data_IF_640897448019
#
_entry.id   IF_640897448019
#
_cell.length_a   1.000
_cell.length_b   1.000
_cell.length_c   1.000
_cell.angle_alpha   90.00
_cell.angle_beta   90.00
_cell.angle_gamma   90.00
#
_symmetry.space_group_name_H-M   'P 1'
#
loop_
_entity.id
_entity.type
_entity.pdbx_description
1 polymer ?
#
# COMPACT_ATOMS: atom_id res chain seq x y z
N UNK A 1 -21.60 16.27 10.76
CA UNK A 1 -20.28 16.92 10.64
C UNK A 1 -20.11 17.66 11.81
N UNK A 2 -19.41 16.70 12.86
CA UNK A 2 -18.95 17.15 14.51
C UNK A 2 -17.23 17.80 14.12
N UNK A 3 -17.45 18.97 14.72
CA UNK A 3 -15.79 19.88 15.15
C UNK A 3 -15.44 19.13 16.75
N UNK A 4 -14.66 18.60 17.04
CA UNK A 4 -14.30 18.06 17.72
C UNK A 4 -12.84 18.70 18.79
N UNK A 5 -13.23 18.77 20.21
CA UNK A 5 -12.46 19.26 21.14
C UNK A 5 -12.30 18.67 22.36
N UNK A 6 -11.07 18.32 22.83
CA UNK A 6 -10.88 17.69 23.60
C UNK A 6 -10.87 18.31 24.91
N UNK A 7 -12.32 18.24 25.57
CA UNK A 7 -12.50 19.11 27.02
C UNK A 7 -11.49 18.60 28.30
N UNK A 8 -10.08 17.80 28.06
CA UNK A 8 -9.25 17.29 29.08
C UNK A 8 -7.96 17.59 28.94
N UNK A 9 -7.71 18.14 27.68
CA UNK A 9 -6.28 18.14 27.28
C UNK A 9 -6.12 19.31 26.75
N UNK A 10 -5.28 20.61 26.86
CA UNK A 10 -4.70 21.67 26.77
C UNK A 10 -5.28 21.91 25.40
N UNK A 11 -6.00 23.53 25.59
CA UNK A 11 -7.09 24.29 24.97
C UNK A 11 -6.61 24.52 23.55
N UNK A 12 -5.15 23.93 23.21
CA UNK A 12 -4.85 24.09 21.42
C UNK A 12 -5.07 22.83 20.46
N UNK A 13 -5.89 21.58 21.18
CA UNK A 13 -6.40 20.74 20.37
C UNK A 13 -7.69 20.85 19.37
N UNK A 14 -8.06 20.99 18.51
CA UNK A 14 -8.95 21.08 17.82
C UNK A 14 -8.92 20.16 16.52
N UNK A 15 -10.29 19.45 15.94
CA UNK A 15 -9.86 18.74 14.86
C UNK A 15 -11.49 19.06 14.41
N UNK A 16 -11.95 18.41 12.56
CA UNK A 16 -12.46 17.75 12.59
C UNK A 16 -12.71 16.44 11.99
N UNK A 17 -14.27 15.88 12.50
CA UNK A 17 -14.77 14.45 11.87
C UNK A 17 -15.45 14.62 11.32
N UNK A 18 -15.19 14.11 9.69
CA UNK A 18 -16.78 13.91 8.45
C UNK A 18 -16.64 12.46 9.10
N UNK A 19 -18.36 12.65 9.19
CA UNK A 19 -18.75 10.98 9.70
C UNK A 19 -19.99 10.71 8.22
N UNK A 20 -20.22 9.56 7.23
CA UNK A 20 -21.71 9.50 6.39
C UNK A 20 -21.86 8.46 6.43
N UNK A 21 -22.99 8.31 6.17
CA UNK A 21 -23.73 6.92 6.19
C UNK A 21 -23.14 6.15 4.43
N UNK A 22 -22.74 4.92 3.77
CA UNK A 22 -22.45 4.39 2.96
C UNK A 22 -23.50 4.82 1.34
N UNK A 23 -24.50 4.70 2.18
CA UNK A 23 -25.55 4.99 1.22
C UNK A 23 -25.71 6.48 1.04
N UNK A 24 -25.04 7.46 1.36
CA UNK A 24 -25.21 8.73 0.94
C UNK A 24 -24.13 8.87 -0.10
N UNK A 25 -23.10 7.99 -0.26
CA UNK A 25 -22.49 7.99 -1.59
C UNK A 25 -22.16 7.05 -2.79
N UNK A 26 -23.18 6.53 -2.78
CA UNK A 26 -23.41 5.01 -3.25
C UNK A 26 -24.15 5.37 -4.75
N UNK A 27 -24.71 6.25 -4.92
CA UNK A 27 -25.14 6.37 -5.92
C UNK A 27 -24.39 7.27 -7.08
N UNK A 28 -23.15 7.84 -6.52
CA UNK A 28 -22.07 8.87 -7.13
C UNK A 28 -20.81 7.91 -7.61
N UNK A 29 -20.00 8.14 -7.89
CA UNK A 29 -18.58 7.71 -8.72
C UNK A 29 -17.90 7.62 -7.34
N UNK A 30 -18.07 8.28 -6.37
CA UNK A 30 -17.32 8.33 -4.89
C UNK A 30 -17.61 7.03 -4.18
N UNK A 31 -18.82 6.17 -4.41
CA UNK A 31 -19.76 5.08 -3.62
C UNK A 31 -18.80 3.76 -4.40
N UNK A 32 -18.09 3.71 -5.72
CA UNK A 32 -17.19 2.58 -5.97
C UNK A 32 -15.78 3.40 -6.18
N UNK A 33 -15.47 4.35 -5.55
CA UNK A 33 -13.91 4.37 -5.19
C UNK A 33 -13.51 4.79 -4.00
N UNK A 34 -14.35 5.12 -2.90
CA UNK A 34 -14.17 5.15 -1.59
C UNK A 34 -13.47 3.93 -1.00
N UNK A 35 -14.09 2.56 -1.46
CA UNK A 35 -13.49 1.13 -0.81
C UNK A 35 -12.03 0.99 -1.88
N UNK A 36 -11.55 1.75 -2.70
CA UNK A 36 -10.27 1.46 -2.98
C UNK A 36 -9.47 2.79 -2.57
N UNK A 37 -9.86 3.81 -1.70
CA UNK A 37 -8.45 4.15 -0.72
C UNK A 37 -8.24 3.16 0.10
N UNK A 38 -7.48 3.44 0.18
CA UNK A 38 -6.00 2.09 1.17
C UNK A 38 -5.68 2.88 1.94
N UNK A 39 -5.80 4.41 2.15
CA UNK A 39 -5.41 5.18 3.71
C UNK A 39 -6.29 4.78 4.49
N UNK A 40 -7.53 4.52 3.93
CA UNK A 40 -8.13 3.83 5.33
C UNK A 40 -8.01 3.17 6.08
N UNK A 41 -6.91 1.87 5.43
CA UNK A 41 -6.41 0.97 6.52
C UNK A 41 -5.25 0.73 6.61
N UNK A 42 -4.44 2.29 6.78
CA UNK A 42 -2.85 2.50 7.45
C UNK A 42 -3.47 2.46 9.05
N UNK A 43 -2.20 1.83 9.40
CA UNK A 43 -2.31 2.07 11.15
C UNK A 43 -2.24 3.25 11.44
N UNK A 44 -2.44 3.46 12.95
CA UNK A 44 -2.40 4.82 13.19
C UNK A 44 -1.08 5.49 13.62
N UNK A 45 0.12 5.18 13.27
CA UNK A 45 1.31 5.24 13.08
C UNK A 45 1.97 5.97 11.83
N UNK A 46 1.08 5.64 10.74
CA UNK A 46 1.02 5.57 9.15
C UNK A 46 0.10 6.57 8.99
N UNK A 47 -0.60 7.97 10.12
CA UNK A 47 -1.32 8.86 9.69
C UNK A 47 -0.59 9.49 8.94
N UNK A 48 -1.33 11.01 8.35
CA UNK A 48 -0.96 11.55 7.09
C UNK A 48 -0.08 12.68 7.74
N UNK A 49 0.67 13.34 7.94
CA UNK A 49 1.70 14.49 8.53
C UNK A 49 1.62 15.41 7.50
N UNK A 50 0.41 16.79 7.75
CA UNK A 50 0.07 17.41 6.18
C UNK A 50 0.70 19.08 6.65
N UNK A 51 1.87 19.54 6.09
CA UNK A 51 2.29 20.94 6.32
C UNK A 51 0.78 22.13 6.65
N UNK A 52 1.53 23.12 6.81
CA UNK A 52 0.51 24.57 7.26
C UNK A 52 0.04 24.56 5.73
N UNK A 53 0.28 24.80 4.78
CA UNK A 53 -0.61 24.88 3.63
C UNK A 53 -1.63 23.70 3.06
N UNK A 54 -1.01 22.93 2.96
CA UNK A 54 -2.15 21.52 2.98
C UNK A 54 -2.90 21.75 4.15
N UNK A 55 -3.05 21.83 5.48
CA UNK A 55 -3.51 21.68 6.77
C UNK A 55 -4.70 23.19 6.14
N UNK A 56 -4.60 24.41 5.74
CA UNK A 56 -5.27 25.33 5.18
C UNK A 56 -6.24 25.10 4.37
N UNK A 57 -5.53 23.83 2.98
CA UNK A 57 -6.93 23.38 2.21
C UNK A 57 -7.41 22.37 2.64
N UNK A 58 -7.11 21.91 3.51
CA UNK A 58 -8.45 20.85 4.32
C UNK A 58 -8.98 21.41 4.71
N UNK A 59 -8.80 22.29 6.29
CA UNK A 59 -9.83 23.15 6.59
C UNK A 59 -10.53 23.96 5.99
N UNK A 60 -10.38 24.54 4.61
CA UNK A 60 -11.00 25.19 3.98
C UNK A 60 -12.32 24.45 3.32
N UNK A 61 -11.83 22.76 2.88
CA UNK A 61 -12.73 22.48 2.12
C UNK A 61 -13.73 21.54 3.35
N UNK A 62 -13.66 21.57 4.56
CA UNK A 62 -14.22 21.43 5.74
C UNK A 62 -15.21 22.14 5.91
N UNK A 63 -14.64 23.43 6.20
CA UNK A 63 -15.50 24.63 6.46
C UNK A 63 -16.30 24.90 5.15
N UNK A 64 -16.78 24.05 4.13
CA UNK A 64 -17.26 24.40 2.92
C UNK A 64 -18.18 23.42 2.80
N UNK A 65 -18.23 22.32 3.89
CA UNK A 65 -18.96 20.91 3.56
C UNK A 65 -19.79 21.42 4.92
N UNK A 66 -19.58 21.81 5.95
CA UNK A 66 -20.27 22.26 7.12
C UNK A 66 -21.17 23.05 6.43
N UNK A 67 -20.49 24.47 5.72
CA UNK A 67 -21.49 25.41 5.55
C UNK A 67 -22.59 25.06 4.22
N UNK A 68 -22.41 24.43 3.64
CA UNK A 68 -22.85 23.49 2.60
C UNK A 68 -24.39 22.36 3.47
N UNK A 69 -23.80 21.91 4.79
CA UNK A 69 -24.46 21.13 5.22
C UNK A 69 -25.50 22.01 6.17
N UNK A 70 -25.62 23.12 6.59
CA UNK A 70 -26.33 24.00 7.27
C UNK A 70 -26.78 24.85 6.66
N UNK A 71 -26.70 24.89 5.20
CA UNK A 71 -27.95 25.20 4.42
C UNK A 71 -29.62 24.34 4.11
N UNK A 72 -30.24 25.03 3.83
CA UNK A 72 -31.62 24.74 3.23
C UNK A 72 -31.27 23.46 2.42
N UNK A 73 -32.09 22.62 2.47
CA UNK A 73 -31.72 21.25 1.21
C UNK A 73 -32.36 21.51 0.42
N UNK A 74 -31.70 21.36 -0.93
CA UNK A 74 -32.41 21.25 -2.30
C UNK A 74 -31.89 20.22 -3.30
N UNK A 75 -32.63 19.89 -4.47
CA UNK A 75 -31.75 18.88 -4.67
C UNK A 75 -30.33 19.03 -5.42
N UNK A 76 -29.70 19.54 -5.22
CA UNK A 76 -28.21 19.97 -5.77
C UNK A 76 -27.36 19.94 -4.14
N UNK A 77 -28.03 20.06 -3.25
CA UNK A 77 -27.20 19.45 -1.63
C UNK A 77 -26.35 18.34 -2.00
N UNK A 78 -26.83 17.23 -2.06
CA UNK A 78 -26.35 16.03 -1.77
C UNK A 78 -25.25 16.03 -2.95
N UNK A 79 -25.08 16.72 -4.61
CA UNK A 79 -24.05 16.44 -5.06
C UNK A 79 -23.41 17.19 -4.81
N UNK A 80 -23.30 18.50 -4.37
CA UNK A 80 -22.40 19.10 -3.81
C UNK A 80 -21.72 18.52 -2.83
N UNK A 81 -22.21 18.36 -1.63
CA UNK A 81 -21.42 17.40 -0.50
C UNK A 81 -20.64 16.45 -1.15
N UNK A 82 -21.03 15.15 -1.92
CA UNK A 82 -20.52 14.60 -2.36
C UNK A 82 -19.15 15.10 -3.42
N UNK A 83 -19.29 15.66 -4.15
CA UNK A 83 -17.93 16.23 -5.17
C UNK A 83 -17.32 16.83 -4.15
N UNK A 84 -17.71 17.42 -3.00
CA UNK A 84 -16.45 18.17 -1.65
C UNK A 84 -15.66 17.10 -1.17
N UNK A 85 -16.63 15.89 -0.76
CA UNK A 85 -15.39 14.76 -0.17
C UNK A 85 -15.03 14.48 -1.10
N UNK A 86 -15.43 13.88 -2.22
CA UNK A 86 -14.41 13.46 -3.69
C UNK A 86 -13.02 14.44 -3.50
N UNK A 87 -13.18 15.69 -4.06
CA UNK A 87 -11.84 16.80 -3.62
C UNK A 87 -11.42 16.40 -2.76
N UNK A 88 -11.52 16.48 -1.05
CA UNK A 88 -11.05 16.06 0.13
C UNK A 88 -10.05 14.66 0.09
N UNK A 89 -10.79 13.82 -0.64
CA UNK A 89 -10.43 11.98 -1.01
C UNK A 89 -9.15 12.33 -2.06
N UNK A 90 -9.19 13.22 -2.74
CA UNK A 90 -8.05 13.42 -3.85
C UNK A 90 -7.44 14.06 -3.53
N UNK A 91 -7.02 15.01 -2.21
CA UNK A 91 -5.79 15.98 -1.32
C UNK A 91 -5.55 14.52 -0.69
N UNK A 92 -6.18 14.02 0.29
CA UNK A 92 -5.29 13.03 0.81
C UNK A 92 -4.79 12.08 0.29
N UNK A 93 -5.10 11.66 -1.20
CA UNK A 93 -4.05 10.42 -1.89
C UNK A 93 -2.26 11.87 -1.98
N UNK A 94 -2.86 12.71 -2.78
CA UNK A 94 -2.03 13.87 -3.15
C UNK A 94 -0.74 13.81 -1.92
N UNK A 95 -1.32 13.68 -0.64
CA UNK A 95 -0.69 14.24 0.54
C UNK A 95 0.21 12.73 0.78
N UNK A 96 -0.56 11.86 0.67
CA UNK A 96 0.28 10.41 1.10
C UNK A 96 1.28 10.42 0.25
N UNK A 97 1.14 10.54 -1.04
CA UNK A 97 2.03 10.40 -2.03
C UNK A 97 3.21 11.44 -2.01
N UNK A 98 3.02 12.80 -1.49
CA UNK A 98 3.83 13.51 -1.09
C UNK A 98 4.80 12.70 -0.02
N UNK A 99 4.20 12.39 1.18
CA UNK A 99 4.60 11.95 2.30
C UNK A 99 5.72 10.78 2.32
N UNK A 100 5.37 9.58 1.32
CA UNK A 100 5.97 8.73 0.49
C UNK A 100 7.00 9.28 -0.23
N UNK A 101 7.00 10.03 -0.81
CA UNK A 101 8.35 10.99 -1.70
C UNK A 101 9.34 11.11 -0.33
N UNK A 102 8.71 12.44 0.63
CA UNK A 102 9.75 12.81 1.48
C UNK A 102 10.10 11.54 2.42
N UNK A 103 9.63 10.35 2.73
CA UNK A 103 9.87 9.81 3.69
C UNK A 103 11.22 8.97 3.03
N UNK A 104 11.18 8.72 1.69
CA UNK A 104 12.52 8.07 1.06
C UNK A 104 13.96 9.40 1.64
N UNK A 105 13.89 10.66 1.78
CA UNK A 105 14.80 11.23 1.94
C UNK A 105 15.08 10.76 3.26
N UNK A 106 14.30 10.56 4.04
CA UNK A 106 14.95 10.60 5.63
C UNK A 106 14.80 9.29 6.28
N UNK A 107 14.40 8.05 5.25
CA UNK A 107 14.40 7.03 5.64
C UNK A 107 14.75 5.82 4.55
N UNK A 108 16.04 6.11 3.80
CA UNK A 108 16.09 5.40 2.24
C UNK A 108 16.33 4.19 2.77
N UNK A 109 16.16 3.66 3.78
CA UNK A 109 16.40 2.18 4.00
C UNK A 109 15.35 0.99 3.87
N UNK A 110 13.73 1.59 3.67
CA UNK A 110 12.99 0.41 3.49
C UNK A 110 12.80 -0.58 2.48
N UNK A 111 13.84 -0.05 1.40
CA UNK A 111 13.52 -1.52 0.38
C UNK A 111 14.74 -2.16 0.97
N UNK A 112 16.19 -1.78 1.47
CA UNK A 112 17.00 -2.54 1.89
C UNK A 112 16.29 -3.57 2.76
N UNK A 113 15.41 -2.88 3.67
CA UNK A 113 14.70 -3.80 4.86
C UNK A 113 14.38 -4.83 4.46
N UNK A 114 13.00 -4.35 3.87
CA UNK A 114 12.06 -5.35 2.85
C UNK A 114 13.05 -6.20 1.96
N UNK A 115 14.11 -6.11 1.61
CA UNK A 115 15.30 -7.13 0.94
C UNK A 115 15.76 -7.44 2.28
N UNK A 116 16.54 -7.38 2.92
CA UNK A 116 16.74 -8.56 4.07
C UNK A 116 15.88 -8.95 5.01
N UNK A 117 14.48 -8.74 5.33
CA UNK A 117 13.01 -9.18 5.19
C UNK A 117 13.48 -10.77 4.81
N UNK A 118 13.26 -10.49 3.56
CA UNK A 118 12.84 -11.52 2.40
C UNK A 118 13.93 -12.77 2.64
N UNK A 119 15.55 -11.96 2.02
CA UNK A 119 16.58 -12.71 2.54
C UNK A 119 16.51 -13.37 4.23
N UNK A 120 16.24 -13.01 5.14
CA UNK A 120 16.31 -13.94 6.62
C UNK A 120 15.34 -15.15 6.50
N UNK A 121 13.87 -14.32 5.89
CA UNK A 121 12.87 -15.78 5.69
C UNK A 121 13.74 -16.96 5.24
N UNK A 122 14.52 -16.48 3.93
CA UNK A 122 14.79 -17.66 3.29
C UNK A 122 15.97 -18.38 3.85
N UNK A 123 17.42 -17.68 4.83
CA UNK A 123 18.36 -18.05 5.38
C UNK A 123 17.43 -19.33 6.39
N UNK A 124 16.91 -19.75 6.48
CA UNK A 124 16.56 -20.35 8.15
C UNK A 124 16.30 -21.93 7.37
N UNK A 125 16.72 -22.49 8.01
CA UNK A 125 17.06 -24.09 7.69
C UNK A 125 16.08 -25.05 7.38
N UNK A 126 16.00 -25.67 6.36
CA UNK A 126 15.06 -25.83 5.55
C UNK A 126 14.11 -25.86 4.22
N UNK A 127 12.89 -26.17 3.96
CA UNK A 127 11.80 -25.87 3.45
C UNK A 127 11.20 -24.83 4.11
N UNK A 128 10.93 -23.52 3.84
CA UNK A 128 10.00 -22.58 4.39
C UNK A 128 9.00 -22.11 2.94
N UNK A 129 7.57 -22.01 3.27
CA UNK A 129 6.67 -21.33 2.75
C UNK A 129 7.25 -19.69 1.71
N UNK A 130 6.57 -19.63 0.78
CA UNK A 130 6.33 -18.36 0.27
C UNK A 130 6.53 -17.34 1.26
N UNK A 131 7.53 -16.37 1.32
CA UNK A 131 7.18 -14.98 2.52
C UNK A 131 6.06 -14.72 1.72
N UNK A 132 5.01 -14.05 2.90
CA UNK A 132 3.98 -13.00 2.28
C UNK A 132 4.21 -11.78 1.99
N UNK A 133 3.11 -10.81 1.84
CA UNK A 133 3.45 -9.14 1.76
C UNK A 133 3.29 -9.04 3.58
N UNK A 134 1.98 -9.63 4.20
CA UNK A 134 1.35 -9.52 4.93
C UNK A 134 3.08 -10.02 6.32
N UNK A 135 3.96 -10.65 6.19
CA UNK A 135 4.65 -11.74 6.90
C UNK A 135 6.09 -10.46 6.49
N UNK A 136 6.60 -9.78 5.69
CA UNK A 136 7.06 -8.32 5.45
C UNK A 136 6.89 -7.35 6.01
N UNK A 137 5.22 -6.88 6.18
CA UNK A 137 5.13 -5.53 6.61
C UNK A 137 5.27 -5.67 7.68
N UNK A 138 4.55 -6.56 8.69
CA UNK A 138 4.46 -6.99 10.08
C UNK A 138 6.30 -6.73 10.76
N UNK A 139 7.06 -7.38 9.83
CA UNK A 139 9.05 -7.25 10.53
C UNK A 139 9.10 -5.83 10.43
N UNK A 140 8.46 -5.32 9.33
CA UNK A 140 8.77 -3.67 9.01
C UNK A 140 7.76 -2.81 10.26
N UNK A 141 6.87 -3.38 10.95
CA UNK A 141 6.22 -2.71 12.11
C UNK A 141 5.16 -1.85 10.64
N UNK A 142 4.72 -2.03 9.89
CA UNK A 142 3.82 -1.04 8.80
C UNK A 142 2.59 -2.44 7.99
N UNK A 143 1.29 -1.63 8.36
CA UNK A 143 0.74 -2.56 7.45
C UNK A 143 0.89 -2.29 6.08
N UNK A 144 0.32 -3.95 5.95
CA UNK A 144 0.05 -4.35 4.00
C UNK A 144 0.42 -3.38 3.30
N UNK A 145 -0.64 -2.70 3.35
CA UNK A 145 -1.60 -2.17 2.47
C UNK A 145 -0.21 -0.50 2.16
N UNK A 146 -0.12 0.48 3.50
CA UNK A 146 0.79 1.24 3.41
C UNK A 146 2.05 0.59 2.90
N UNK A 147 3.03 -0.60 3.42
CA UNK A 147 4.45 -0.54 2.68
C UNK A 147 3.89 -0.81 0.92
N UNK A 148 2.44 -1.54 0.28
CA UNK A 148 2.59 -2.14 -0.67
C UNK A 148 2.30 -0.29 -1.62
N UNK A 149 2.18 0.45 -0.90
CA UNK A 149 2.03 1.48 -1.58
C UNK A 149 2.78 2.44 -1.69
N UNK A 150 3.56 2.64 -0.61
CA UNK A 150 4.99 3.14 -0.24
C UNK A 150 5.90 2.20 -1.79
N UNK A 151 6.36 1.14 -1.44
CA UNK A 151 7.22 0.77 -2.49
C UNK A 151 7.01 0.72 -4.04
N UNK A 152 5.11 1.03 -4.12
CA UNK A 152 4.73 1.02 -5.63
C UNK A 152 5.56 2.30 -5.93
N UNK A 153 4.92 3.72 -5.17
CA UNK A 153 5.11 5.27 -5.08
C UNK A 153 6.88 4.98 -5.54
N UNK A 154 7.69 4.66 -4.82
CA UNK A 154 8.98 4.25 -4.61
C UNK A 154 9.96 3.72 -6.36
N UNK A 155 8.94 2.50 -6.60
CA UNK A 155 9.95 1.70 -7.26
C UNK A 155 8.68 1.02 -8.34
N UNK A 156 7.46 1.35 -8.88
CA UNK A 156 6.65 1.08 -9.61
C UNK A 156 5.88 -0.15 -9.20
N UNK A 157 6.83 -1.04 -8.40
CA UNK A 157 6.48 -2.14 -8.05
C UNK A 157 5.65 -2.19 -6.40
N UNK A 158 4.81 -3.19 -6.00
CA UNK A 158 4.16 -3.32 -5.26
C UNK A 158 5.22 -4.70 -4.20
N UNK A 159 4.83 -4.84 -2.85
CA UNK A 159 5.31 -5.93 -1.98
C UNK A 159 5.67 -7.40 -2.62
N UNK A 160 4.57 -7.70 -3.23
CA UNK A 160 4.20 -9.07 -3.52
C UNK A 160 5.07 -9.31 -4.77
N UNK A 161 5.45 -8.01 -6.07
CA UNK A 161 6.27 -7.85 -7.34
C UNK A 161 7.56 -8.28 -6.96
N UNK A 162 7.89 -7.46 -5.47
CA UNK A 162 9.70 -7.60 -4.93
C UNK A 162 9.94 -8.77 -4.82
N UNK A 163 8.92 -9.27 -3.94
CA UNK A 163 9.38 -11.22 -3.53
C UNK A 163 9.39 -11.79 -4.69
N UNK A 164 8.21 -11.76 -5.87
CA UNK A 164 8.55 -12.62 -7.00
C UNK A 164 9.98 -12.25 -7.92
N UNK A 165 10.70 -10.64 -8.02
CA UNK A 165 11.66 -10.39 -8.33
C UNK A 165 12.79 -11.20 -7.76
N UNK A 166 12.75 -11.19 -6.61
CA UNK A 166 13.92 -12.01 -5.75
C UNK A 166 13.79 -13.33 -5.52
N UNK A 167 12.80 -14.16 -5.43
CA UNK A 167 12.30 -15.55 -5.90
C UNK A 167 13.56 -15.97 -7.36
N UNK A 168 12.74 -15.22 -8.32
CA UNK A 168 13.39 -15.17 -9.69
C UNK A 168 14.74 -15.45 -9.75
N UNK A 169 15.40 -14.30 -9.00
CA UNK A 169 16.75 -13.95 -8.93
C UNK A 169 17.91 -15.19 -8.14
N UNK A 170 16.89 -15.75 -6.82
CA UNK A 170 17.40 -16.75 -6.74
C UNK A 170 17.23 -18.36 -7.24
N UNK A 171 16.25 -18.37 -8.30
CA UNK A 171 15.87 -19.24 -9.20
C UNK A 171 16.76 -19.41 -10.58
N UNK A 172 16.79 -18.25 -10.97
CA UNK A 172 18.10 -18.00 -12.20
C UNK A 172 19.46 -18.46 -11.36
N UNK A 173 19.96 -18.37 -10.24
CA UNK A 173 21.16 -18.94 -9.24
C UNK A 173 21.31 -20.07 -9.44
N UNK A 174 19.99 -20.79 -8.60
CA UNK A 174 20.09 -22.22 -8.51
C UNK A 174 19.86 -22.80 -9.74
N UNK A 175 19.43 -22.67 -10.67
CA UNK A 175 19.18 -22.93 -12.31
C UNK A 175 20.69 -23.40 -12.71
N UNK A 176 21.67 -22.54 -12.67
CA UNK A 176 22.88 -22.08 -13.28
C UNK A 176 23.61 -22.49 -12.29
N UNK A 177 23.44 -23.21 -11.17
CA UNK A 177 24.89 -23.09 -9.97
C UNK A 177 24.55 -24.65 -9.72
N UNK A 178 23.77 -25.51 -9.88
CA UNK A 178 23.44 -26.63 -9.22
C UNK A 178 22.93 -28.00 -10.57
N UNK A 179 22.64 -28.98 -10.09
CA UNK A 179 21.72 -30.11 -11.39
C UNK A 179 20.46 -30.41 -10.54
N UNK A 180 20.28 -29.40 -9.76
CA UNK A 180 18.68 -29.65 -8.80
C UNK A 180 17.50 -29.49 -10.12
N UNK A 181 17.04 -30.49 -10.25
CA UNK A 181 15.57 -30.14 -11.15
C UNK A 181 14.95 -28.93 -11.00
N UNK A 182 14.31 -28.56 -11.40
CA UNK A 182 13.30 -27.29 -11.52
C UNK A 182 12.04 -27.44 -10.55
N UNK A 183 11.73 -28.78 -10.59
CA UNK A 183 10.91 -29.02 -9.16
C UNK A 183 11.69 -29.13 -7.55
N UNK A 184 12.96 -29.41 -7.71
CA UNK A 184 13.39 -29.18 -6.85
C UNK A 184 13.82 -27.96 -6.39
N UNK A 185 14.06 -26.70 -7.16
CA UNK A 185 14.16 -25.65 -7.03
C UNK A 185 13.19 -25.17 -6.13
N UNK A 186 11.71 -25.49 -7.39
CA UNK A 186 10.27 -24.55 -6.81
C UNK A 186 10.55 -25.13 -5.40
N UNK A 187 10.18 -26.30 -4.89
CA UNK A 187 10.41 -26.73 -3.74
C UNK A 187 10.92 -25.98 -2.64
N UNK A 188 12.16 -25.93 -2.87
CA UNK A 188 13.23 -24.90 -2.24
C UNK A 188 12.96 -23.55 -1.80
N UNK A 189 12.39 -23.14 -3.14
CA UNK A 189 11.89 -21.88 -3.04
C UNK A 189 10.40 -21.67 -2.41
N UNK A 190 10.00 -22.79 -1.63
CA UNK A 190 8.72 -22.76 -0.85
C UNK A 190 7.23 -22.86 -1.63
N UNK A 191 7.34 -23.02 -3.04
CA UNK A 191 6.38 -23.66 -3.93
C UNK A 191 5.48 -25.05 -3.75
N UNK A 192 4.56 -25.05 -3.20
CA UNK A 192 3.54 -25.95 -2.93
C UNK A 192 3.97 -26.78 -4.05
N UNK A 193 3.53 -26.19 -5.84
CA UNK A 193 3.34 -26.64 -6.94
C UNK A 193 4.45 -26.38 -7.87
N UNK A 194 5.28 -27.25 -7.98
CA UNK A 194 6.39 -26.82 -9.26
C UNK A 194 5.62 -26.18 -10.38
N UNK A 195 4.34 -26.24 -10.83
CA UNK A 195 4.19 -25.72 -12.29
C UNK A 195 3.55 -23.91 -11.62
N UNK A 196 3.18 -23.54 -10.42
CA UNK A 196 3.27 -21.92 -10.30
C UNK A 196 4.71 -21.32 -10.25
N UNK A 197 5.57 -22.32 -9.86
CA UNK A 197 7.05 -21.55 -10.07
C UNK A 197 6.90 -21.32 -11.06
N UNK A 198 7.41 -22.28 -12.38
CA UNK A 198 7.54 -22.73 -13.53
C UNK A 198 6.88 -21.88 -14.35
N UNK A 199 5.46 -21.35 -14.63
CA UNK A 199 4.75 -20.05 -14.94
C UNK A 199 4.96 -18.63 -14.67
N UNK A 200 5.78 -18.77 -12.92
CA UNK A 200 6.22 -17.34 -12.35
C UNK A 200 7.28 -17.06 -13.49
N UNK A 201 8.11 -18.03 -13.55
CA UNK A 201 9.33 -17.62 -14.02
C UNK A 201 9.77 -17.60 -15.48
N UNK A 202 8.58 -17.75 -15.93
CA UNK A 202 8.26 -17.60 -17.86
C UNK A 202 7.98 -16.47 -17.99
N UNK A 203 6.62 -16.13 -16.97
CA UNK A 203 6.22 -15.03 -17.31
C UNK A 203 7.27 -13.74 -16.67
N UNK A 204 8.04 -13.86 -15.81
CA UNK A 204 9.16 -12.75 -15.60
C UNK A 204 10.53 -13.02 -16.42
N UNK A 205 10.96 -14.17 -17.06
CA UNK A 205 12.25 -14.25 -17.52
C UNK A 205 12.12 -14.52 -19.08
N UNK A 206 10.26 -14.88 -19.83
CA UNK A 206 10.39 -15.16 -21.46
C UNK A 206 10.45 -16.50 -21.26
N UNK A 207 11.27 -17.13 -20.37
CA UNK A 207 11.85 -18.65 -20.57
C UNK A 207 10.92 -19.40 -19.88
N UNK A 208 10.97 -21.12 -20.24
CA UNK A 208 10.59 -21.70 -18.82
C UNK A 208 12.11 -22.03 -17.94
N UNK A 209 12.34 -22.38 -17.25
CA UNK A 209 13.33 -23.00 -16.02
C UNK A 209 14.13 -23.88 -16.74
N UNK A 210 13.53 -24.69 -17.36
CA UNK A 210 14.36 -25.61 -18.27
C UNK A 210 15.49 -24.43 -19.48
N UNK A 211 14.33 -24.10 -20.43
CA UNK A 211 15.00 -23.39 -21.23
C UNK A 211 16.39 -22.27 -20.91
N UNK A 212 16.12 -21.33 -19.94
CA UNK A 212 16.93 -20.58 -18.93
C UNK A 212 18.46 -21.34 -19.04
N UNK A 213 18.21 -22.93 -18.66
CA UNK A 213 18.98 -23.49 -17.83
C UNK A 213 19.93 -23.77 -19.17
N UNK A 214 19.54 -23.95 -20.42
CA UNK A 214 20.25 -24.91 -21.58
C UNK A 214 21.48 -23.29 -22.27
N UNK A 215 20.89 -22.03 -21.89
CA UNK A 215 21.45 -21.17 -22.46
C UNK A 215 22.18 -20.28 -21.60
N UNK A 216 22.50 -20.42 -20.26
CA UNK A 216 23.44 -20.07 -19.57
C UNK A 216 24.59 -21.48 -18.98
#
# INVERSE_FOLDING_TARGET
MHRWGDARADASRWGWMLSFHPDFVRRHALGGRIQSLRFFSYEVNEALHISDAERQTIESLMENLEREYQRDIDEHTQAIIVSLIDVLMNYAERFYTRQFRTRQSVEPDILQRVREAIEQHYAQRGIVPIVTPRHIAERLNMSTHYLADYLRTQTGQNTQQHIHAFLIDRAKHLLLTTDRSASEIAYQLGFEYPQHFARLFKRKTGMTPMEFRKVG
#
